data_IF_326518929172
#
_entry.id   IF_326518929172
#
_cell.length_a   1.000
_cell.length_b   1.000
_cell.length_c   1.000
_cell.angle_alpha   90.00
_cell.angle_beta   90.00
_cell.angle_gamma   90.00
#
_symmetry.space_group_name_H-M   'P 1'
#
loop_
_entity.id
_entity.type
_entity.pdbx_description
1 polymer ?
#
# COMPACT_ATOMS: atom_id res chain seq x y z
N UNK A 1 76.18 -64.88 -18.05
CA UNK A 1 74.82 -65.07 -17.77
C UNK A 1 74.04 -64.79 -16.56
N UNK A 2 72.74 -63.39 -16.99
CA UNK A 2 72.56 -62.97 -15.66
C UNK A 2 71.11 -62.16 -16.17
N UNK A 3 69.99 -62.59 -16.65
CA UNK A 3 68.56 -62.18 -16.83
C UNK A 3 67.71 -62.24 -15.12
N UNK A 4 67.32 -61.12 -14.45
CA UNK A 4 66.90 -60.97 -13.62
C UNK A 4 64.98 -61.37 -13.47
N UNK A 5 64.18 -61.76 -13.09
CA UNK A 5 62.91 -61.35 -12.97
C UNK A 5 62.59 -60.46 -12.26
N UNK A 6 62.28 -59.16 -12.58
CA UNK A 6 62.00 -57.61 -11.89
C UNK A 6 60.80 -56.58 -12.35
N UNK A 7 59.62 -57.90 -13.64
CA UNK A 7 59.12 -56.89 -14.14
C UNK A 7 57.66 -57.01 -13.85
N UNK A 8 57.07 -58.40 -13.29
CA UNK A 8 56.04 -57.79 -12.90
C UNK A 8 55.26 -57.67 -11.88
N UNK A 9 56.23 -57.17 -10.63
CA UNK A 9 55.96 -56.95 -8.97
C UNK A 9 55.60 -55.29 -9.32
N UNK A 10 56.09 -54.45 -10.63
CA UNK A 10 55.61 -52.97 -10.41
C UNK A 10 53.97 -52.69 -11.02
N UNK A 11 53.80 -53.74 -11.98
CA UNK A 11 52.74 -53.10 -12.64
C UNK A 11 51.56 -53.28 -11.54
N UNK A 12 51.41 -54.09 -11.06
CA UNK A 12 50.27 -54.73 -9.74
C UNK A 12 50.26 -53.57 -8.26
N UNK A 13 51.37 -53.01 -8.00
CA UNK A 13 51.48 -51.88 -7.47
C UNK A 13 51.02 -50.66 -7.88
N UNK A 14 50.95 -50.31 -9.44
CA UNK A 14 50.74 -49.25 -9.93
C UNK A 14 49.57 -49.30 -9.49
N UNK A 15 48.21 -50.58 -10.10
CA UNK A 15 47.11 -50.97 -9.88
C UNK A 15 46.34 -50.25 -9.36
N UNK A 16 47.33 -50.81 -7.80
CA UNK A 16 46.35 -51.02 -6.81
C UNK A 16 46.24 -49.28 -5.94
N UNK A 17 47.83 -48.57 -6.17
CA UNK A 17 47.65 -47.04 -5.83
C UNK A 17 46.69 -46.53 -6.72
N UNK A 18 46.19 -46.50 -8.35
CA UNK A 18 45.48 -46.21 -8.67
C UNK A 18 44.38 -46.23 -8.02
N UNK A 19 43.86 -47.37 -8.10
CA UNK A 19 42.36 -47.86 -7.36
C UNK A 19 42.06 -47.48 -6.49
N UNK A 20 43.08 -47.09 -5.20
CA UNK A 20 43.09 -46.49 -4.10
C UNK A 20 42.83 -44.94 -3.98
N UNK A 21 43.14 -44.40 -5.13
CA UNK A 21 42.93 -42.66 -5.56
C UNK A 21 41.59 -42.36 -6.15
N UNK A 22 40.91 -43.48 -6.30
CA UNK A 22 39.40 -43.49 -6.81
C UNK A 22 38.37 -43.65 -5.76
N UNK A 23 38.71 -44.44 -4.72
CA UNK A 23 37.80 -44.53 -3.83
C UNK A 23 37.59 -43.86 -3.03
N UNK A 24 38.52 -42.31 -2.61
CA UNK A 24 38.24 -41.27 -2.19
C UNK A 24 37.48 -39.86 -2.79
N UNK A 25 36.75 -40.35 -3.95
CA UNK A 25 36.11 -39.24 -4.84
C UNK A 25 34.48 -39.59 -4.81
N UNK A 26 34.14 -40.55 -4.56
CA UNK A 26 33.20 -41.31 -4.63
C UNK A 26 31.98 -40.72 -4.13
N UNK A 27 32.97 -40.45 -2.41
CA UNK A 27 32.14 -40.12 -1.15
C UNK A 27 31.85 -38.80 -0.81
N UNK A 28 31.05 -37.72 -1.87
CA UNK A 28 30.49 -36.47 -2.01
C UNK A 28 29.14 -36.92 -1.87
N UNK A 29 28.42 -36.84 -0.37
CA UNK A 29 27.38 -36.46 0.11
C UNK A 29 25.78 -36.76 -0.48
N UNK A 30 25.68 -37.61 -1.15
CA UNK A 30 24.71 -37.82 -2.05
C UNK A 30 23.62 -39.07 -1.67
N UNK A 31 24.05 -39.62 -0.06
CA UNK A 31 23.42 -40.68 0.60
C UNK A 31 22.74 -39.88 1.79
N UNK A 32 21.33 -39.17 1.78
CA UNK A 32 20.06 -39.09 2.98
C UNK A 32 19.76 -37.95 2.66
N UNK A 33 19.68 -36.50 2.03
CA UNK A 33 18.99 -35.45 2.06
C UNK A 33 18.17 -35.26 0.53
N UNK A 34 17.23 -35.23 1.06
CA UNK A 34 16.48 -34.09 -0.39
C UNK A 34 17.05 -33.55 -1.27
N UNK A 35 16.88 -34.02 -2.60
CA UNK A 35 18.40 -32.64 -2.76
C UNK A 35 17.73 -31.32 -3.05
N UNK A 36 16.36 -30.69 -2.47
CA UNK A 36 15.41 -29.18 -1.83
C UNK A 36 16.39 -29.13 -0.77
N UNK A 37 16.77 -30.02 0.43
CA UNK A 37 17.30 -29.67 1.29
C UNK A 37 18.34 -28.95 1.60
N UNK A 38 18.28 -28.00 1.81
CA UNK A 38 19.44 -26.66 2.02
C UNK A 38 19.77 -26.67 3.32
N UNK A 39 20.93 -26.92 3.78
CA UNK A 39 21.64 -27.44 4.94
C UNK A 39 21.46 -25.36 5.70
N UNK A 40 20.77 -25.52 5.64
CA UNK A 40 21.12 -23.44 6.84
C UNK A 40 21.47 -24.05 7.73
N UNK A 41 22.75 -24.01 8.39
CA UNK A 41 23.63 -23.71 9.93
C UNK A 41 22.28 -22.53 10.28
N UNK A 42 22.10 -23.03 11.24
CA UNK A 42 21.32 -21.82 12.63
C UNK A 42 22.06 -20.80 12.97
N UNK A 43 23.48 -21.16 12.94
CA UNK A 43 24.58 -19.45 12.76
C UNK A 43 24.35 -18.73 11.27
N UNK A 44 23.92 -19.30 10.30
CA UNK A 44 23.58 -18.60 8.78
C UNK A 44 22.53 -17.65 8.90
N UNK A 45 21.90 -17.86 10.00
CA UNK A 45 20.33 -17.31 9.60
C UNK A 45 20.14 -15.98 10.41
N UNK A 46 21.24 -15.42 10.85
CA UNK A 46 21.11 -14.12 12.02
C UNK A 46 21.45 -13.29 11.13
N UNK A 47 21.14 -11.80 11.20
CA UNK A 47 21.74 -10.87 10.14
C UNK A 47 21.61 -10.76 8.41
N UNK A 48 20.41 -11.65 8.28
CA UNK A 48 20.01 -11.51 6.85
C UNK A 48 19.10 -10.17 6.75
N UNK A 49 19.61 -9.41 5.83
CA UNK A 49 18.54 -8.48 5.73
C UNK A 49 17.62 -8.66 5.44
N UNK A 50 16.05 -7.82 5.63
CA UNK A 50 14.90 -7.90 5.32
C UNK A 50 14.70 -7.21 3.74
N UNK A 51 14.20 -8.52 3.15
CA UNK A 51 14.01 -8.69 1.86
C UNK A 51 13.08 -7.94 0.83
N UNK A 52 11.95 -7.17 1.71
CA UNK A 52 10.98 -6.59 0.93
C UNK A 52 11.14 -4.96 1.23
N UNK A 53 10.23 -4.50 0.39
CA UNK A 53 9.68 -3.15 -0.18
C UNK A 53 9.24 -2.93 -0.67
N UNK A 54 7.86 -2.04 -0.33
CA UNK A 54 6.80 -2.22 -0.88
C UNK A 54 5.93 -0.41 -1.15
N UNK A 55 5.40 -0.11 -2.23
CA UNK A 55 4.59 0.84 -2.17
C UNK A 55 3.63 1.48 -2.84
N UNK A 56 2.80 2.02 -2.56
CA UNK A 56 1.57 2.58 -3.24
C UNK A 56 1.69 3.43 -4.51
N UNK A 57 1.24 3.43 -5.59
CA UNK A 57 1.31 4.65 -6.30
C UNK A 57 -0.14 5.48 -6.68
N UNK A 58 -0.98 5.03 -6.11
CA UNK A 58 -2.30 6.12 -5.87
C UNK A 58 -3.27 5.29 -4.52
N UNK A 59 -3.53 6.91 -4.48
CA UNK A 59 -4.19 6.95 -2.88
C UNK A 59 -5.43 7.98 -3.36
N UNK A 60 -6.80 7.55 -3.07
CA UNK A 60 -7.67 8.46 -3.09
C UNK A 60 -8.40 8.76 -1.95
N UNK A 61 -8.92 10.04 -1.48
CA UNK A 61 -9.79 9.83 -0.63
C UNK A 61 -11.27 10.20 -1.02
N UNK A 62 -12.32 9.74 -0.16
CA UNK A 62 -13.74 9.62 -0.21
C UNK A 62 -14.36 10.24 0.40
N UNK A 63 -14.81 11.54 0.72
CA UNK A 63 -15.19 12.81 1.93
C UNK A 63 -16.73 12.50 2.28
N UNK A 64 -17.63 11.67 1.55
CA UNK A 64 -18.76 11.18 1.79
C UNK A 64 -18.49 10.95 3.09
N UNK A 65 -19.54 11.31 4.58
CA UNK A 65 -19.80 10.81 5.78
C UNK A 65 -21.06 11.04 6.34
N UNK A 66 -21.64 9.62 6.21
CA UNK A 66 -22.96 9.58 6.67
C UNK A 66 -23.33 8.36 7.02
N UNK A 67 -24.58 7.68 8.29
CA UNK A 67 -24.66 6.72 8.79
C UNK A 67 -25.01 5.44 8.14
N UNK A 68 -25.68 5.93 6.81
CA UNK A 68 -26.25 5.19 6.03
C UNK A 68 -25.37 4.20 4.84
N UNK A 69 -24.20 4.70 4.93
CA UNK A 69 -22.76 4.08 4.26
C UNK A 69 -22.85 3.12 4.25
N UNK A 70 -22.54 2.57 5.69
CA UNK A 70 -22.41 1.38 6.25
C UNK A 70 -23.10 0.32 5.46
N UNK A 71 -22.02 -0.67 4.96
CA UNK A 71 -22.23 -1.93 4.06
C UNK A 71 -22.36 -1.43 2.77
N UNK A 72 -22.05 -0.16 2.19
CA UNK A 72 -22.42 -0.05 0.75
C UNK A 72 -20.89 -0.11 0.21
N UNK A 73 -20.27 -1.26 -0.74
CA UNK A 73 -19.01 -1.25 -1.19
C UNK A 73 -18.40 -0.13 -2.25
N UNK A 74 -19.51 0.79 -2.59
CA UNK A 74 -18.99 2.01 -3.67
C UNK A 74 -18.35 3.22 -2.36
N UNK A 75 -18.43 3.02 -1.08
CA UNK A 75 -18.23 3.85 -0.63
C UNK A 75 -16.62 3.33 0.58
N UNK A 76 -16.04 4.55 1.02
CA UNK A 76 -14.71 4.09 1.57
C UNK A 76 -14.48 5.54 1.52
N UNK A 77 -13.21 5.83 3.16
CA UNK A 77 -12.86 6.87 3.42
C UNK A 77 -11.22 6.71 2.66
N UNK A 78 -10.45 5.86 2.94
CA UNK A 78 -9.30 6.14 1.88
C UNK A 78 -9.30 4.51 0.79
N UNK A 79 -9.04 4.64 -0.06
CA UNK A 79 -8.26 3.50 -0.95
C UNK A 79 -6.60 3.69 -1.68
N UNK A 80 -6.02 2.83 -1.30
CA UNK A 80 -4.95 2.81 -2.05
C UNK A 80 -4.68 1.40 -2.38
N UNK A 81 -3.84 1.89 -3.66
CA UNK A 81 -3.50 0.30 -4.39
C UNK A 81 -2.11 0.96 -5.36
N UNK A 82 -1.30 0.10 -5.64
CA UNK A 82 -0.22 -0.25 -6.81
C UNK A 82 -0.54 -0.32 -8.64
N UNK A 83 -0.70 0.11 -9.36
CA UNK A 83 -1.30 0.05 -10.80
C UNK A 83 -0.60 0.08 -11.94
N UNK A 84 1.08 0.93 -11.52
CA UNK A 84 1.49 1.44 -12.44
C UNK A 84 3.19 1.49 -12.27
N UNK A 85 3.17 2.11 -11.15
CA UNK A 85 5.13 2.69 -10.44
C UNK A 85 5.20 1.99 -8.92
N UNK A 86 4.18 1.69 -8.35
CA UNK A 86 4.30 0.90 -7.25
C UNK A 86 4.53 -0.42 -6.96
N UNK A 87 3.99 -0.91 -6.08
CA UNK A 87 4.02 -2.86 -5.95
C UNK A 87 4.87 -3.40 -4.79
N UNK A 88 5.41 -4.30 -4.47
CA UNK A 88 6.47 -4.79 -3.86
C UNK A 88 7.24 -5.76 -4.77
N UNK A 89 8.98 -5.25 -4.29
CA UNK A 89 10.07 -5.93 -4.72
C UNK A 89 10.69 -6.23 -3.68
N UNK A 90 11.99 -6.95 -4.23
CA UNK A 90 12.90 -7.64 -3.28
C UNK A 90 13.81 -5.92 -3.18
N UNK A 91 14.62 -5.61 -1.97
CA UNK A 91 15.62 -5.21 -1.81
C UNK A 91 16.32 -4.51 -1.80
N UNK A 92 17.57 -3.73 -2.40
CA UNK A 92 19.00 -4.38 -3.00
C UNK A 92 19.65 -4.16 -2.43
N UNK A 93 19.21 -4.05 -0.67
CA UNK A 93 20.38 -4.92 0.30
C UNK A 93 20.49 -6.40 0.59
N UNK A 94 19.34 -6.79 0.36
CA UNK A 94 18.82 -8.62 0.13
C UNK A 94 19.70 -8.82 -0.89
N UNK A 95 19.63 -8.60 -2.06
CA UNK A 95 20.19 -9.02 -3.63
C UNK A 95 21.52 -9.10 -3.55
N UNK A 96 22.16 -8.03 -2.78
CA UNK A 96 23.73 -7.87 -2.35
C UNK A 96 24.23 -8.75 -1.70
N UNK A 97 22.94 -8.78 -0.72
CA UNK A 97 23.60 -9.92 0.28
C UNK A 97 23.33 -11.50 -0.31
N UNK A 98 22.88 -11.72 -0.88
CA UNK A 98 22.19 -13.17 -1.61
C UNK A 98 23.31 -13.39 -2.55
N UNK A 99 24.12 -12.19 -3.49
CA UNK A 99 24.94 -12.43 -4.93
C UNK A 99 26.51 -12.32 -4.00
N UNK A 100 26.61 -11.79 -3.19
CA UNK A 100 27.98 -11.90 -2.49
C UNK A 100 29.15 -13.24 -2.47
N UNK A 101 30.16 -12.75 -2.68
CA UNK A 101 31.18 -13.93 -2.35
C UNK A 101 30.64 -14.37 -0.73
N UNK A 102 30.31 -14.32 0.24
CA UNK A 102 30.08 -14.59 1.20
C UNK A 102 28.24 -15.08 1.43
N UNK A 103 27.91 -14.98 0.27
CA UNK A 103 26.34 -15.43 0.58
C UNK A 103 26.13 -16.65 1.07
N UNK A 104 25.26 -16.83 2.11
CA UNK A 104 24.91 -17.87 2.91
C UNK A 104 24.38 -19.36 1.94
N UNK A 105 23.98 -18.99 0.52
CA UNK A 105 23.45 -19.68 0.39
C UNK A 105 24.01 -19.72 -1.19
N UNK A 106 24.77 -20.54 -1.93
CA UNK A 106 25.45 -20.89 -3.06
C UNK A 106 23.93 -21.73 -3.95
N UNK A 107 24.34 -21.34 -5.37
CA UNK A 107 23.95 -22.12 -6.64
C UNK A 107 24.13 -23.83 -6.55
N UNK A 108 23.28 -24.40 -6.49
CA UNK A 108 23.60 -26.10 -6.73
C UNK A 108 24.06 -26.31 -7.57
N UNK A 109 25.43 -27.06 -8.33
CA UNK A 109 25.93 -27.21 -9.20
C UNK A 109 24.86 -28.10 -10.33
N UNK A 110 25.03 -28.30 -11.21
CA UNK A 110 25.82 -26.89 -12.12
C UNK A 110 25.52 -25.53 -12.48
N UNK A 111 24.29 -25.59 -11.81
CA UNK A 111 23.95 -23.95 -11.50
C UNK A 111 25.03 -23.07 -11.11
N UNK A 112 24.67 -22.22 -12.11
CA UNK A 112 25.48 -20.73 -11.98
C UNK A 112 24.78 -19.39 -10.80
N UNK A 113 23.43 -19.49 -10.68
CA UNK A 113 22.46 -18.46 -10.22
C UNK A 113 21.74 -19.66 -9.54
N UNK A 114 21.42 -18.74 -7.99
CA UNK A 114 20.14 -19.00 -7.33
C UNK A 114 18.65 -19.48 -7.50
N UNK A 115 17.98 -20.23 -7.60
CA UNK A 115 17.10 -21.03 -8.40
C UNK A 115 15.98 -19.69 -7.10
N UNK A 116 14.90 -19.49 -7.49
CA UNK A 116 13.60 -18.88 -6.56
C UNK A 116 13.56 -19.91 -5.44
N UNK A 117 13.68 -21.27 -5.42
CA UNK A 117 13.07 -22.33 -4.11
C UNK A 117 14.04 -22.17 -3.77
N UNK A 118 15.42 -21.68 -3.58
CA UNK A 118 16.35 -21.47 -2.87
C UNK A 118 16.62 -20.48 -1.82
N UNK A 119 16.00 -19.48 -2.70
CA UNK A 119 15.71 -17.92 -2.34
C UNK A 119 14.87 -18.37 -1.02
N UNK A 120 13.75 -18.27 -1.68
CA UNK A 120 12.32 -18.62 -0.62
C UNK A 120 12.65 -19.58 0.47
N UNK A 121 13.25 -20.79 0.39
CA UNK A 121 13.38 -21.53 1.28
C UNK A 121 14.44 -20.94 2.58
N UNK A 122 15.78 -20.17 2.48
CA UNK A 122 16.29 -18.99 2.84
C UNK A 122 15.47 -17.89 3.86
N UNK A 123 14.40 -17.29 2.99
CA UNK A 123 13.81 -16.42 3.55
C UNK A 123 12.95 -16.76 4.66
N UNK A 124 12.15 -17.65 4.03
CA UNK A 124 10.94 -19.04 4.83
C UNK A 124 11.81 -19.18 6.20
N UNK A 125 13.33 -19.35 6.39
CA UNK A 125 14.01 -19.97 7.44
C UNK A 125 14.26 -18.82 8.19
N UNK A 126 14.60 -17.77 8.01
CA UNK A 126 14.95 -16.54 8.62
C UNK A 126 13.73 -15.31 9.38
N UNK A 127 14.05 -14.95 10.79
CA UNK A 127 13.41 -14.40 11.10
C UNK A 127 12.70 -13.23 10.92
N UNK A 128 13.69 -12.40 10.29
CA UNK A 128 13.65 -11.23 9.67
C UNK A 128 12.14 -11.26 8.49
N UNK A 129 12.29 -12.50 7.64
CA UNK A 129 11.74 -12.27 6.69
C UNK A 129 10.67 -13.25 6.50
N UNK A 130 10.25 -14.59 7.15
CA UNK A 130 9.26 -15.02 7.50
C UNK A 130 8.07 -14.48 7.67
N UNK A 131 6.84 -15.10 7.03
CA UNK A 131 5.92 -14.41 7.61
C UNK A 131 5.36 -12.91 7.34
N UNK A 132 6.30 -12.42 6.05
CA UNK A 132 5.95 -11.01 5.89
C UNK A 132 4.85 -10.54 5.11
N UNK A 133 3.80 -10.05 5.98
CA UNK A 133 2.91 -9.64 5.28
C UNK A 133 2.49 -8.37 5.20
N UNK A 134 2.30 -7.16 3.83
CA UNK A 134 2.31 -6.04 3.99
C UNK A 134 0.80 -5.61 4.33
N UNK A 135 0.52 -4.47 5.12
CA UNK A 135 -0.26 -4.46 6.08
C UNK A 135 -0.77 -2.81 5.70
N UNK A 136 -1.59 -2.43 5.26
CA UNK A 136 -1.90 -0.98 5.27
C UNK A 136 -3.18 -0.79 7.10
N UNK A 137 -2.44 0.46 7.29
CA UNK A 137 -3.29 0.95 8.16
C UNK A 137 -3.11 2.21 8.36
N UNK A 138 -3.97 2.85 9.53
CA UNK A 138 -3.47 4.60 10.11
C UNK A 138 -2.59 4.15 11.56
N UNK A 139 -2.02 4.56 11.49
CA UNK A 139 -0.89 4.41 12.83
C UNK A 139 -0.35 6.14 13.44
N UNK A 140 -0.09 5.99 14.53
CA UNK A 140 0.27 7.32 15.63
C UNK A 140 1.94 7.69 14.76
N UNK A 141 1.97 9.04 14.54
CA UNK A 141 3.51 9.29 14.10
C UNK A 141 4.31 9.45 14.98
N UNK A 142 4.32 9.42 16.20
CA UNK A 142 5.33 9.19 17.43
C UNK A 142 5.49 7.10 17.90
N UNK A 143 4.26 6.68 17.03
CA UNK A 143 4.10 5.26 17.50
C UNK A 143 3.55 4.49 16.28
N UNK A 144 4.39 4.17 15.13
CA UNK A 144 4.10 3.25 14.46
C UNK A 144 3.87 1.83 14.85
N UNK A 145 3.98 1.42 15.56
CA UNK A 145 3.28 0.50 15.82
C UNK A 145 1.86 -0.02 16.44
N UNK A 146 1.32 1.28 17.04
CA UNK A 146 -0.03 1.69 17.21
C UNK A 146 -1.05 1.85 16.01
N UNK A 147 -1.69 1.35 15.88
CA UNK A 147 -2.96 1.64 14.80
C UNK A 147 -3.90 2.23 15.58
N UNK A 148 -3.98 3.64 14.89
CA UNK A 148 -5.69 3.49 15.29
C UNK A 148 -6.70 3.73 15.26
N UNK A 149 -7.63 3.35 16.56
CA UNK A 149 -8.84 2.39 16.63
C UNK A 149 -10.19 3.72 17.29
N UNK A 150 -10.46 4.47 16.26
CA UNK A 150 -11.45 5.41 16.53
C UNK A 150 -13.20 5.02 17.18
N UNK A 151 -13.30 3.85 16.38
CA UNK A 151 -14.43 3.28 16.76
C UNK A 151 -14.64 1.89 17.89
N UNK A 152 -13.21 1.68 18.34
CA UNK A 152 -13.04 -0.08 19.51
C UNK A 152 -11.64 0.32 20.29
N UNK A 153 -11.80 -0.45 21.73
CA UNK A 153 -10.69 -0.35 22.24
C UNK A 153 -9.50 -1.23 21.82
N UNK A 154 -9.70 -1.72 20.64
CA UNK A 154 -8.82 -2.98 19.83
C UNK A 154 -8.94 -2.77 18.70
N UNK A 155 -7.80 -2.94 18.05
CA UNK A 155 -7.67 -2.39 16.19
C UNK A 155 -8.29 -4.58 15.52
N UNK A 156 -9.17 -4.18 14.62
CA UNK A 156 -9.75 -4.76 13.95
C UNK A 156 -9.78 -4.66 12.31
N UNK A 157 -8.98 -6.50 12.04
CA UNK A 157 -8.97 -6.35 10.41
C UNK A 157 -10.22 -6.09 9.69
N UNK A 158 -9.67 -5.24 8.40
CA UNK A 158 -10.99 -4.58 7.33
C UNK A 158 -11.44 -3.59 7.58
N UNK A 159 -11.23 -2.85 9.03
CA UNK A 159 -11.99 -1.70 9.66
C UNK A 159 -10.66 -0.76 10.19
N UNK A 160 -9.65 -0.69 10.79
CA UNK A 160 -8.75 -0.15 11.23
C UNK A 160 -7.50 -0.41 10.57
N UNK A 161 -7.03 -2.00 10.26
CA UNK A 161 -6.19 -2.12 9.37
C UNK A 161 -6.60 -3.42 8.21
N UNK A 162 -5.77 -3.22 6.86
CA UNK A 162 -5.65 -4.35 6.03
C UNK A 162 -4.48 -5.42 5.60
N UNK A 163 -4.75 -6.59 6.00
CA UNK A 163 -3.51 -7.36 5.53
C UNK A 163 -3.96 -7.41 3.58
N UNK A 164 -2.72 -7.01 3.64
CA UNK A 164 -2.35 -7.22 1.81
C UNK A 164 -2.00 -7.86 1.00
N UNK A 165 -2.11 -8.98 0.25
CA UNK A 165 -1.72 -10.37 -0.82
C UNK A 165 -1.52 -11.23 0.45
N UNK A 166 -0.59 -11.65 0.60
CA UNK A 166 -0.61 -13.06 1.65
C UNK A 166 1.20 -12.92 2.54
N UNK A 167 1.68 -14.02 2.65
CA UNK A 167 3.03 -14.15 2.79
C UNK A 167 3.78 -14.07 1.79
N UNK A 168 4.74 -13.52 1.76
CA UNK A 168 5.40 -12.95 0.89
C UNK A 168 6.45 -14.12 0.48
N UNK A 169 6.96 -14.71 1.44
CA UNK A 169 7.33 -15.95 1.56
C UNK A 169 7.17 -17.31 0.62
N UNK A 170 5.49 -17.16 0.23
CA UNK A 170 4.73 -18.10 -0.26
C UNK A 170 4.98 -18.35 -1.89
N UNK A 171 4.82 -19.38 -2.69
CA UNK A 171 5.19 -19.54 -3.98
C UNK A 171 4.54 -18.19 -4.99
N UNK A 172 3.48 -17.97 -4.15
CA UNK A 172 2.25 -17.54 -5.15
C UNK A 172 2.83 -15.78 -5.16
N UNK A 173 3.34 -15.44 -4.38
CA UNK A 173 4.05 -14.03 -4.51
C UNK A 173 5.77 -14.06 -4.60
N UNK A 174 6.61 -15.26 -4.06
CA UNK A 174 7.43 -14.82 -4.09
C UNK A 174 8.29 -14.99 -5.69
N UNK A 175 7.50 -15.98 -6.43
CA UNK A 175 8.40 -16.37 -7.82
C UNK A 175 7.84 -15.09 -8.59
N UNK A 176 7.24 -14.34 -8.63
CA UNK A 176 7.27 -13.06 -9.76
C UNK A 176 7.99 -12.12 -8.56
N UNK A 177 8.61 -11.68 -7.62
CA UNK A 177 9.28 -10.97 -7.00
C UNK A 177 10.88 -11.36 -7.24
N UNK A 178 10.83 -12.55 -7.31
CA UNK A 178 12.84 -12.42 -7.42
C UNK A 178 13.20 -13.05 -9.36
N UNK A 179 12.13 -13.34 -10.03
CA UNK A 179 12.46 -13.01 -10.95
C UNK A 179 12.17 -11.67 -11.77
N UNK A 180 11.23 -11.04 -11.55
CA UNK A 180 11.03 -9.80 -12.51
C UNK A 180 12.31 -8.55 -11.78
N UNK A 181 13.07 -8.19 -12.14
CA UNK A 181 14.28 -7.17 -11.70
C UNK A 181 13.53 -6.18 -11.51
N UNK A 182 11.97 -5.38 -11.50
CA UNK A 182 11.54 -4.02 -10.69
C UNK A 182 10.47 -4.46 -9.70
N UNK A 183 9.57 -3.74 -9.51
CA UNK A 183 8.64 -3.95 -9.11
C UNK A 183 7.53 -4.53 -9.14
N UNK A 184 6.60 -5.71 -8.51
CA UNK A 184 5.30 -6.36 -8.76
C UNK A 184 4.54 -6.11 -8.63
N UNK A 185 3.61 -5.52 -9.67
CA UNK A 185 2.38 -4.82 -9.25
C UNK A 185 1.18 -6.03 -9.64
N UNK A 186 1.35 -7.21 -9.73
CA UNK A 186 0.39 -7.89 -10.09
C UNK A 186 0.77 -9.48 -10.38
N UNK A 187 -0.03 -10.21 -8.80
CA UNK A 187 0.63 -11.89 -8.64
C UNK A 187 -0.23 -12.96 -9.54
N UNK A 188 -0.44 -13.68 -10.52
CA UNK A 188 -1.25 -13.97 -11.00
C UNK A 188 -1.46 -15.59 -10.28
N UNK A 189 -0.93 -16.31 -9.68
CA UNK A 189 -0.70 -17.41 -8.90
C UNK A 189 -1.43 -17.52 -7.71
N UNK A 190 -1.61 -16.12 -7.03
CA UNK A 190 -2.13 -15.86 -6.07
C UNK A 190 -3.63 -15.83 -6.10
N UNK A 191 -4.48 -15.99 -5.10
CA UNK A 191 -6.04 -15.40 -4.93
C UNK A 191 -6.45 -14.67 -5.61
N UNK A 192 -7.93 -14.25 -6.29
CA UNK A 192 -8.79 -13.47 -6.78
C UNK A 192 -8.34 -12.40 -6.25
N UNK A 193 -8.35 -11.81 -4.74
CA UNK A 193 -8.59 -10.92 -3.99
C UNK A 193 -7.62 -10.60 -3.74
N UNK A 194 -6.46 -11.21 -3.84
CA UNK A 194 -5.12 -10.78 -3.26
C UNK A 194 -3.81 -10.93 -4.37
N UNK A 195 -4.20 -10.66 -5.93
CA UNK A 195 -3.39 -10.23 -6.63
C UNK A 195 -2.45 -9.01 -6.96
N UNK A 196 -3.08 -8.06 -6.12
CA UNK A 196 -2.44 -6.71 -6.24
C UNK A 196 -2.66 -6.37 -5.11
N UNK A 197 -1.96 -5.35 -4.93
CA UNK A 197 -1.33 -4.43 -3.50
C UNK A 197 -2.49 -3.39 -3.57
N UNK A 198 -3.35 -3.56 -2.64
CA UNK A 198 -4.72 -2.98 -2.57
C UNK A 198 -5.33 -3.11 -1.79
N UNK A 199 -5.99 -1.66 -1.24
CA UNK A 199 -6.63 -1.83 0.31
C UNK A 199 -7.14 -0.54 0.68
N UNK A 200 -8.26 -1.00 1.38
CA UNK A 200 -9.55 0.04 1.51
C UNK A 200 -9.74 0.09 3.24
N UNK A 201 -9.70 1.41 3.76
CA UNK A 201 -10.41 1.92 5.32
C UNK A 201 -11.97 2.56 5.15
N UNK A 202 -11.96 2.50 6.06
CA UNK A 202 -13.65 2.78 5.85
C UNK A 202 -14.17 3.86 7.64
N UNK A 203 -13.98 5.22 7.64
CA UNK A 203 -14.56 5.66 8.70
C UNK A 203 -15.28 6.72 8.36
N UNK A 204 -16.06 6.73 7.19
CA UNK A 204 -17.78 7.47 6.37
C UNK A 204 -18.72 7.57 7.62
N UNK A 205 -18.90 7.30 8.77
CA UNK A 205 -20.04 6.42 9.38
C UNK A 205 -20.82 8.09 9.75
N UNK A 206 -19.75 9.50 10.54
CA UNK A 206 -20.57 10.62 10.10
C UNK A 206 -19.39 11.41 10.13
N UNK A 207 -19.58 13.05 9.93
CA UNK A 207 -19.12 14.24 9.44
C UNK A 207 -17.62 13.90 10.71
N UNK A 208 -18.42 13.88 12.12
CA UNK A 208 -17.16 14.55 13.19
C UNK A 208 -16.08 13.46 13.04
N UNK A 209 -16.53 12.09 12.97
CA UNK A 209 -15.34 11.04 12.82
C UNK A 209 -14.62 11.37 11.48
N UNK A 210 -15.19 11.36 10.29
CA UNK A 210 -14.86 12.04 9.32
C UNK A 210 -13.60 13.39 9.48
N UNK A 211 -14.21 14.26 9.97
CA UNK A 211 -13.19 15.38 10.25
C UNK A 211 -12.32 15.65 11.24
N UNK A 212 -12.69 14.85 12.30
CA UNK A 212 -11.46 14.21 13.08
C UNK A 212 -10.40 13.20 12.60
N UNK A 213 -10.61 12.66 11.82
CA UNK A 213 -9.55 11.80 11.06
C UNK A 213 -8.47 12.78 9.55
N UNK A 214 -9.07 14.03 9.10
CA UNK A 214 -8.57 14.82 8.44
C UNK A 214 -7.63 15.52 9.33
N UNK A 215 -8.28 15.84 10.86
CA UNK A 215 -7.11 16.64 11.72
C UNK A 215 -6.00 16.05 12.20
N UNK A 216 -6.53 14.58 12.38
CA UNK A 216 -5.86 13.37 11.98
C UNK A 216 -4.75 13.16 11.37
N UNK A 217 -4.58 12.80 10.26
CA UNK A 217 -3.81 12.47 9.29
C UNK A 217 -2.92 13.72 8.95
N UNK A 218 -3.16 14.90 8.94
CA UNK A 218 -2.56 16.21 8.99
C UNK A 218 -1.79 16.29 10.23
N UNK A 219 -1.65 15.86 10.83
CA UNK A 219 -0.95 16.51 12.53
C UNK A 219 -0.39 15.45 13.02
N UNK A 220 -0.98 14.07 13.50
CA UNK A 220 -0.75 13.20 14.17
C UNK A 220 -1.09 11.87 14.23
N UNK A 221 -1.39 11.73 12.89
CA UNK A 221 -1.36 9.75 12.18
C UNK A 221 -0.95 10.17 11.08
N UNK A 222 -0.49 8.91 10.88
CA UNK A 222 0.23 8.55 9.23
C UNK A 222 -0.72 7.45 8.27
N UNK A 223 -1.16 7.47 7.05
CA UNK A 223 -1.20 6.48 6.70
C UNK A 223 -0.17 5.59 6.50
N UNK A 224 0.36 4.52 6.93
CA UNK A 224 0.82 3.51 6.92
C UNK A 224 0.79 2.47 5.74
N UNK A 225 1.92 1.76 5.14
CA UNK A 225 2.32 1.01 4.29
C UNK A 225 2.88 -0.26 5.01
N UNK A 226 3.16 -0.87 5.92
CA UNK A 226 3.82 -1.69 6.84
C UNK A 226 3.93 -3.23 6.39
N UNK A 227 5.15 -4.09 6.79
CA UNK A 227 4.95 -5.57 6.85
C UNK A 227 4.50 -5.71 8.55
N UNK A 228 3.73 -6.84 8.82
CA UNK A 228 3.66 -7.25 10.15
C UNK A 228 4.74 -8.18 10.53
N UNK A 229 4.98 -7.94 11.61
CA UNK A 229 5.46 -8.69 12.34
C UNK A 229 5.34 -9.86 12.77
N UNK A 230 6.33 -10.88 12.84
CA UNK A 230 6.25 -12.29 13.06
C UNK A 230 6.14 -12.69 14.94
N UNK A 231 7.40 -11.83 15.47
CA UNK A 231 7.05 -11.84 16.62
C UNK A 231 5.94 -12.12 17.47
N UNK A 232 5.12 -12.14 17.34
CA UNK A 232 3.99 -11.78 18.22
C UNK A 232 2.66 -12.38 17.23
N UNK A 233 2.85 -13.44 17.64
CA UNK A 233 1.34 -14.37 17.10
C UNK A 233 -0.09 -13.85 17.24
N UNK A 234 0.10 -13.03 18.40
CA UNK A 234 -1.36 -12.42 19.24
C UNK A 234 -1.41 -11.33 18.80
N UNK A 235 -0.52 -10.52 18.20
CA UNK A 235 -0.92 -9.25 17.64
C UNK A 235 -0.88 -8.62 16.40
N UNK A 236 -1.66 -9.10 15.40
CA UNK A 236 -1.52 -8.42 14.14
C UNK A 236 -1.47 -7.62 13.71
N UNK A 237 -1.46 -6.23 14.75
CA UNK A 237 -0.84 -4.89 14.43
C UNK A 237 0.40 -4.60 14.66
N UNK A 238 1.18 -5.29 14.85
CA UNK A 238 2.50 -5.00 15.33
C UNK A 238 3.38 -5.05 13.74
N UNK A 239 4.07 -3.92 13.58
CA UNK A 239 4.77 -3.56 12.46
C UNK A 239 6.53 -4.27 12.73
N UNK A 240 7.05 -4.61 11.78
CA UNK A 240 7.88 -5.44 11.62
C UNK A 240 9.01 -4.22 11.78
N UNK A 241 10.46 -4.42 12.12
CA UNK A 241 11.12 -3.43 12.70
C UNK A 241 12.68 -3.83 12.25
N UNK A 242 13.74 -3.53 12.10
CA UNK A 242 15.07 -3.19 11.86
C UNK A 242 15.88 -3.51 13.08
N UNK A 243 16.79 -4.28 13.21
CA UNK A 243 17.04 -4.44 14.26
C UNK A 243 18.30 -4.09 14.29
N UNK A 244 19.18 -3.67 15.74
CA UNK A 244 20.51 -2.78 16.02
C UNK A 244 20.53 -3.33 17.06
N UNK A 245 22.53 -3.38 16.79
CA UNK A 245 23.25 -3.58 17.93
C UNK A 245 23.09 -2.65 18.86
N UNK A 246 22.79 -3.24 20.27
CA UNK A 246 22.45 -2.45 21.59
C UNK A 246 23.83 -2.12 22.46
N UNK A 247 23.75 -0.91 23.48
CA UNK A 247 25.14 -0.73 23.61
C UNK A 247 25.77 -2.21 24.49
N UNK A 248 24.86 -3.24 24.66
CA UNK A 248 25.06 -4.50 25.82
C UNK A 248 26.02 -5.06 24.43
N UNK A 249 25.90 -4.88 23.43
CA UNK A 249 26.73 -5.79 22.67
C UNK A 249 25.25 -7.13 21.43
N UNK A 250 24.11 -6.85 22.34
CA UNK A 250 23.52 -7.28 21.97
C UNK A 250 22.77 -7.31 20.41
N UNK A 251 22.14 -8.39 19.44
CA UNK A 251 21.10 -7.73 18.44
C UNK A 251 20.27 -7.86 18.62
N UNK A 252 19.19 -7.18 18.56
CA UNK A 252 17.47 -7.19 18.79
C UNK A 252 17.18 -5.65 18.25
N UNK A 253 15.46 -5.46 17.99
CA UNK A 253 14.73 -4.86 16.92
C UNK A 253 15.13 -3.40 17.69
N UNK A 254 15.08 -2.49 17.28
CA UNK A 254 14.88 -1.27 17.52
C UNK A 254 14.32 -0.60 18.69
N UNK A 255 14.87 -0.26 19.58
CA UNK A 255 13.60 0.55 20.95
C UNK A 255 12.87 1.99 19.88
N UNK A 256 13.16 2.28 18.82
CA UNK A 256 12.62 3.27 18.68
C UNK A 256 11.18 2.77 17.47
N UNK A 257 10.35 3.38 18.44
CA UNK A 257 8.79 3.37 17.89
C UNK A 257 8.09 3.90 16.54
N UNK A 258 9.28 4.84 16.17
CA UNK A 258 8.89 5.73 14.90
C UNK A 258 9.39 4.79 13.78
N UNK A 259 10.27 3.93 13.97
CA UNK A 259 10.82 3.09 12.68
C UNK A 259 10.32 1.93 12.66
N UNK A 260 10.05 1.77 11.46
CA UNK A 260 9.91 -0.13 11.18
C UNK A 260 9.65 0.03 9.42
N UNK A 261 9.96 -1.06 8.93
CA UNK A 261 9.61 -1.47 7.83
C UNK A 261 9.01 -1.16 7.15
N UNK A 262 8.68 -0.68 5.96
CA UNK A 262 7.59 -0.13 4.80
C UNK A 262 7.63 1.52 4.93
N UNK A 263 6.70 2.10 3.94
CA UNK A 263 6.08 3.75 3.50
C UNK A 263 5.16 4.49 4.54
N UNK A 264 5.49 5.45 4.94
CA UNK A 264 4.49 6.70 5.75
C UNK A 264 3.85 7.56 4.47
N UNK A 265 2.53 7.86 4.87
CA UNK A 265 2.09 8.30 3.43
C UNK A 265 1.37 9.77 4.62
N UNK A 266 1.63 10.89 4.73
CA UNK A 266 0.91 12.27 5.57
C UNK A 266 0.18 12.79 4.64
N UNK A 267 -0.81 12.96 4.63
CA UNK A 267 -2.43 13.31 3.74
C UNK A 267 -2.45 14.88 4.54
N UNK A 268 -2.45 15.74 3.45
CA UNK A 268 -2.72 17.31 3.43
C UNK A 268 -4.33 17.39 3.15
N UNK A 269 -5.37 18.22 4.26
CA UNK A 269 -6.56 18.37 3.48
C UNK A 269 -6.60 19.87 3.61
N UNK A 270 -7.58 20.34 2.62
CA UNK A 270 -8.19 21.56 2.20
C UNK A 270 -9.61 21.92 2.16
N UNK A 271 -10.02 23.40 1.90
CA UNK A 271 -10.91 24.16 0.98
C UNK A 271 -11.07 24.19 -0.11
N UNK A 272 -9.76 23.77 -0.78
CA UNK A 272 -9.61 24.51 -1.91
C UNK A 272 -10.05 24.43 -3.34
N UNK A 273 -10.50 25.88 -3.81
CA UNK A 273 -11.40 26.34 -4.92
C UNK A 273 -10.49 26.14 -6.19
N UNK A 274 -10.59 25.11 -7.15
CA UNK A 274 -10.34 25.20 -8.43
C UNK A 274 -11.64 25.31 -9.45
N UNK A 275 -11.23 26.39 -10.46
CA UNK A 275 -12.58 25.74 -11.45
C UNK A 275 -13.03 24.61 -11.67
N UNK A 276 -12.33 23.69 -11.61
CA UNK A 276 -13.24 22.38 -11.74
C UNK A 276 -13.79 21.71 -10.24
N UNK A 277 -13.36 22.48 -8.73
CA UNK A 277 -14.43 22.13 -7.45
C UNK A 277 -15.73 22.44 -7.60
N UNK A 278 -16.37 23.32 -8.96
CA UNK A 278 -17.80 23.93 -8.90
C UNK A 278 -18.49 22.61 -10.18
N UNK A 279 -19.66 22.52 -9.77
CA UNK A 279 -20.59 21.38 -10.24
C UNK A 279 -21.00 22.80 -11.93
N UNK A 280 -21.45 23.94 -11.10
CA UNK A 280 -22.07 24.99 -11.97
C UNK A 280 -21.18 25.37 -13.13
N UNK A 281 -21.76 25.69 -14.21
CA UNK A 281 -21.52 26.27 -15.00
C UNK A 281 -21.27 27.66 -14.84
N UNK A 282 -20.52 28.30 -13.85
CA UNK A 282 -20.22 29.88 -13.95
C UNK A 282 -19.32 30.00 -14.45
N UNK A 283 -19.73 31.38 -15.60
CA UNK A 283 -18.28 31.83 -16.63
C UNK A 283 -17.32 32.33 -15.45
N UNK A 284 -16.54 31.90 -14.79
CA UNK A 284 -15.72 32.51 -13.94
C UNK A 284 -15.27 33.76 -14.89
N UNK A 285 -14.85 35.05 -14.66
CA UNK A 285 -14.17 35.74 -15.13
C UNK A 285 -12.59 35.50 -14.62
N UNK A 286 -11.82 35.23 -16.25
CA UNK A 286 -10.59 34.55 -15.94
C UNK A 286 -9.34 35.43 -14.88
N UNK A 287 -9.88 36.63 -14.34
CA UNK A 287 -8.51 37.55 -13.52
C UNK A 287 -9.68 37.13 -11.68
N UNK A 288 -10.47 36.62 -11.47
CA UNK A 288 -10.62 36.09 -10.18
C UNK A 288 -10.57 34.90 -9.80
N UNK A 289 -9.48 34.58 -8.64
CA UNK A 289 -9.55 33.40 -8.06
C UNK A 289 -10.41 33.13 -7.10
N UNK A 290 -11.49 32.52 -7.39
CA UNK A 290 -12.49 32.35 -6.24
C UNK A 290 -12.26 31.36 -5.08
N UNK A 291 -12.23 32.33 -3.81
CA UNK A 291 -11.63 32.14 -2.82
C UNK A 291 -12.72 31.39 -1.90
N UNK A 292 -13.00 29.91 -1.79
CA UNK A 292 -13.78 29.05 -0.79
C UNK A 292 -14.45 29.93 0.95
N UNK A 293 -15.31 30.03 0.49
CA UNK A 293 -16.12 30.30 2.11
C UNK A 293 -16.04 29.94 3.18
N UNK A 294 -15.95 30.64 4.01
CA UNK A 294 -14.87 30.14 5.42
C UNK A 294 -15.48 29.07 6.64
N UNK A 295 -16.93 28.67 6.06
CA UNK A 295 -17.81 27.69 6.51
C UNK A 295 -17.42 26.20 6.01
N UNK A 296 -17.02 26.64 4.40
CA UNK A 296 -16.86 25.31 3.82
C UNK A 296 -15.67 24.38 4.73
N UNK A 297 -15.95 23.06 4.37
CA UNK A 297 -14.75 22.13 5.27
C UNK A 297 -13.48 21.70 4.47
N UNK A 298 -12.41 21.35 5.25
CA UNK A 298 -11.55 21.01 5.05
C UNK A 298 -11.85 19.72 4.23
N UNK A 299 -12.43 19.78 3.31
CA UNK A 299 -12.45 17.90 2.77
C UNK A 299 -12.00 17.80 1.46
N UNK A 300 -11.16 18.37 1.35
CA UNK A 300 -10.30 17.51 -0.50
C UNK A 300 -8.49 17.90 -0.09
N UNK A 301 -8.31 16.43 -0.47
CA UNK A 301 -7.29 15.87 -0.61
C UNK A 301 -6.10 16.61 -1.18
N UNK A 302 -5.29 17.34 -0.58
CA UNK A 302 -4.49 18.45 -1.73
C UNK A 302 -3.23 17.86 -2.06
N UNK A 303 -2.39 17.10 -1.17
CA UNK A 303 -0.81 17.07 -0.91
C UNK A 303 -0.58 15.23 -0.10
N UNK A 304 0.14 14.74 -0.69
CA UNK A 304 0.70 13.66 -0.29
C UNK A 304 1.95 13.11 0.09
N UNK A 305 3.20 13.56 1.22
CA UNK A 305 3.81 12.72 1.47
C UNK A 305 4.57 11.85 1.89
N UNK A 306 5.30 11.19 0.69
CA UNK A 306 5.37 9.99 1.34
C UNK A 306 6.98 9.85 2.07
N UNK A 307 6.86 9.34 3.21
CA UNK A 307 8.45 8.88 3.94
C UNK A 307 8.89 7.52 4.20
N UNK A 308 10.16 7.72 4.07
CA UNK A 308 10.48 6.28 4.42
C UNK A 308 10.57 5.78 5.69
N UNK A 309 9.88 4.62 6.69
CA UNK A 309 9.42 3.93 7.83
C UNK A 309 10.68 3.80 8.47
N UNK A 310 11.76 3.22 7.78
CA UNK A 310 13.32 2.93 8.02
C UNK A 310 14.27 4.09 8.64
N UNK A 311 13.65 5.23 8.04
CA UNK A 311 14.86 6.37 8.77
C UNK A 311 13.65 7.41 8.33
N UNK A 312 12.92 7.68 9.19
CA UNK A 312 11.87 8.91 8.99
C UNK A 312 12.65 10.37 9.52
N UNK A 313 14.00 10.21 10.24
CA UNK A 313 14.55 11.71 10.48
C UNK A 313 14.60 12.03 8.76
N UNK A 314 15.18 11.29 7.89
CA UNK A 314 15.78 11.49 6.22
C UNK A 314 14.64 12.66 5.48
N UNK A 315 13.52 12.82 6.28
CA UNK A 315 12.54 13.11 5.49
C UNK A 315 11.41 12.28 4.78
N UNK A 316 11.19 14.14 3.84
CA UNK A 316 10.16 12.96 2.45
C UNK A 316 10.91 11.99 1.19
N UNK A 317 10.48 11.22 0.79
CA UNK A 317 11.02 10.59 -0.45
C UNK A 317 10.67 11.10 -1.77
N UNK A 318 8.86 11.17 -1.50
CA UNK A 318 8.14 12.10 -3.12
C UNK A 318 7.61 12.48 -2.10
N UNK A 319 6.88 13.48 -2.98
CA UNK A 319 5.68 13.86 -3.40
C UNK A 319 4.73 14.02 -4.27
N UNK A 320 2.96 13.66 -4.06
CA UNK A 320 2.24 12.94 -4.83
C UNK A 320 1.25 14.14 -5.30
N UNK A 321 1.74 14.68 -6.57
CA UNK A 321 0.16 15.50 -7.19
C UNK A 321 -1.03 15.00 -6.79
N UNK A 322 -1.46 15.67 -6.27
CA UNK A 322 -3.42 15.05 -5.85
C UNK A 322 -3.72 16.93 -6.89
N UNK A 323 -3.85 16.44 -8.01
CA UNK A 323 -4.00 17.86 -8.79
C UNK A 323 -5.23 18.42 -8.89
N UNK A 324 -6.05 19.45 -9.30
CA UNK A 324 -7.44 19.83 -8.98
C UNK A 324 -8.52 18.93 -9.81
N UNK A 325 -7.76 18.90 -11.19
CA UNK A 325 -8.34 18.12 -12.03
C UNK A 325 -9.06 16.27 -11.79
N UNK A 326 -8.26 15.99 -10.13
CA UNK A 326 -8.49 14.86 -10.12
C UNK A 326 -9.32 14.90 -8.77
N UNK A 327 -10.47 16.28 -8.55
CA UNK A 327 -11.07 16.17 -7.31
C UNK A 327 -12.58 16.65 -8.17
N UNK A 328 -13.31 15.29 -7.67
CA UNK A 328 -14.61 15.07 -8.09
C UNK A 328 -16.06 15.63 -7.70
N UNK A 329 -16.66 16.40 -7.45
CA UNK A 329 -17.98 16.86 -6.89
C UNK A 329 -18.56 15.37 -6.43
N UNK A 330 -19.32 15.15 -5.77
CA UNK A 330 -20.21 14.22 -5.40
C UNK A 330 -21.08 14.87 -5.89
N UNK A 331 -22.36 14.46 -6.49
CA UNK A 331 -23.32 15.00 -6.78
C UNK A 331 -24.80 13.75 -6.26
N UNK A 332 -25.70 14.78 -5.37
CA UNK A 332 -26.56 13.50 -5.03
C UNK A 332 -27.44 12.79 -6.31
N UNK A 333 -28.20 11.86 -6.83
CA UNK A 333 -28.46 11.48 -7.55
C UNK A 333 -29.96 12.29 -7.98
N UNK A 334 -30.49 12.97 -7.50
CA UNK A 334 -31.72 13.77 -7.79
C UNK A 334 -31.35 15.08 -8.73
N UNK A 335 -29.75 15.85 -8.58
CA UNK A 335 -29.34 16.80 -9.25
C UNK A 335 -28.24 15.98 -10.37
N UNK A 336 -28.41 14.97 -10.89
CA UNK A 336 -27.40 14.02 -11.55
C UNK A 336 -27.23 15.06 -13.18
N UNK A 337 -28.58 15.22 -13.31
CA UNK A 337 -28.81 15.82 -14.62
C UNK A 337 -28.45 17.14 -14.75
N UNK A 338 -28.78 18.35 -13.83
CA UNK A 338 -28.17 19.24 -13.66
C UNK A 338 -26.85 19.69 -13.41
N UNK A 339 -25.72 18.73 -12.53
CA UNK A 339 -24.41 19.03 -12.32
C UNK A 339 -23.54 18.03 -12.29
N UNK A 340 -24.40 16.64 -12.87
CA UNK A 340 -23.38 15.98 -13.40
C UNK A 340 -23.42 14.74 -14.93
N UNK A 341 -23.80 15.49 -16.09
CA UNK A 341 -24.49 14.99 -16.97
C UNK A 341 -23.56 13.91 -17.60
N UNK A 342 -23.98 12.96 -18.29
CA UNK A 342 -23.03 11.55 -18.55
C UNK A 342 -22.12 12.48 -19.65
N UNK A 343 -20.78 12.21 -19.53
CA UNK A 343 -20.18 12.38 -20.78
C UNK A 343 -20.83 11.43 -22.30
N UNK A 344 -20.21 12.26 -23.28
CA UNK A 344 -21.01 11.72 -24.53
C UNK A 344 -19.35 10.62 -24.48
N UNK A 345 -19.95 9.50 -25.12
CA UNK A 345 -19.26 8.13 -25.80
C UNK A 345 -18.31 8.82 -26.97
N UNK A 346 -18.16 9.44 -27.36
CA UNK A 346 -16.88 10.00 -28.30
C UNK A 346 -15.89 10.02 -27.51
N UNK A 347 -15.92 11.21 -26.10
CA UNK A 347 -14.69 11.30 -25.76
C UNK A 347 -13.56 9.87 -25.37
N UNK A 348 -14.24 8.74 -25.33
CA UNK A 348 -13.66 7.58 -25.53
C UNK A 348 -12.33 7.36 -26.85
N UNK A 349 -12.66 8.06 -27.26
CA UNK A 349 -12.12 8.20 -28.32
C UNK A 349 -10.23 8.68 -28.43
N UNK A 350 -10.49 9.94 -27.17
CA UNK A 350 -9.51 10.24 -26.57
C UNK A 350 -8.35 9.56 -25.52
N UNK A 351 -7.03 9.50 -26.04
CA UNK A 351 -6.57 8.74 -25.44
C UNK A 351 -5.96 9.29 -23.58
N UNK A 352 -6.01 10.49 -23.91
CA UNK A 352 -5.94 11.34 -22.56
C UNK A 352 -7.11 11.05 -21.15
N UNK A 353 -8.32 11.09 -22.21
CA UNK A 353 -9.67 10.89 -21.11
C UNK A 353 -9.79 9.49 -20.90
N UNK A 354 -9.02 8.55 -21.82
CA UNK A 354 -9.66 7.28 -21.35
C UNK A 354 -8.09 6.90 -20.18
N UNK A 355 -7.21 7.54 -20.00
CA UNK A 355 -6.13 7.20 -19.56
C UNK A 355 -6.42 8.01 -17.97
N UNK A 356 -7.09 9.05 -18.41
CA UNK A 356 -7.84 9.81 -16.73
C UNK A 356 -9.28 9.21 -16.24
N UNK A 357 -10.28 8.18 -17.24
CA UNK A 357 -10.81 7.71 -16.76
C UNK A 357 -10.67 6.11 -16.52
N UNK A 358 -9.91 5.29 -16.63
CA UNK A 358 -9.36 4.55 -15.60
C UNK A 358 -8.60 4.63 -14.91
N UNK A 359 -7.97 5.62 -14.41
CA UNK A 359 -6.94 5.72 -13.17
C UNK A 359 -8.36 6.47 -12.31
N UNK A 360 -9.41 6.97 -12.66
CA UNK A 360 -10.72 7.17 -11.68
C UNK A 360 -11.23 5.75 -11.46
N UNK A 361 -11.83 4.88 -12.20
CA UNK A 361 -12.50 3.82 -12.04
C UNK A 361 -11.46 2.53 -11.46
N UNK A 362 -10.03 2.60 -11.20
CA UNK A 362 -9.37 1.64 -10.41
C UNK A 362 -10.03 1.94 -8.74
N UNK A 363 -10.74 2.72 -8.07
CA UNK A 363 -10.89 3.43 -6.82
C UNK A 363 -12.37 3.20 -6.77
N UNK A 364 -13.15 4.24 -8.20
CA UNK A 364 -14.41 4.05 -8.27
C UNK A 364 -14.98 2.95 -9.18
N UNK A 365 -15.31 1.96 -9.21
CA UNK A 365 -15.70 0.81 -9.46
C UNK A 365 -17.56 1.34 -10.28
N UNK A 366 -17.74 0.86 -11.62
CA UNK A 366 -18.73 0.98 -12.49
C UNK A 366 -20.25 1.08 -12.24
N UNK A 367 -20.54 -0.10 -10.96
CA UNK A 367 -21.54 -0.87 -10.53
C UNK A 367 -21.77 0.11 -9.34
N UNK A 368 -21.10 0.71 -9.03
CA UNK A 368 -21.27 1.45 -7.84
C UNK A 368 -21.46 2.99 -8.04
N UNK A 369 -20.55 3.31 -8.80
CA UNK A 369 -20.79 5.02 -9.37
C UNK A 369 -20.57 5.47 -10.87
N UNK A 370 -21.37 6.29 -11.32
CA UNK A 370 -21.68 7.37 -12.19
C UNK A 370 -20.47 8.61 -12.53
N UNK A 371 -19.73 8.08 -13.50
CA UNK A 371 -18.48 9.18 -13.76
C UNK A 371 -18.67 10.24 -14.72
N UNK A 372 -18.47 11.42 -14.39
CA UNK A 372 -18.32 12.55 -15.47
C UNK A 372 -16.83 12.70 -15.51
N UNK A 373 -16.05 12.83 -16.47
CA UNK A 373 -14.58 13.61 -16.74
C UNK A 373 -14.45 15.07 -16.80
N UNK A 374 -15.56 15.06 -17.71
CA UNK A 374 -15.28 16.40 -18.21
C UNK A 374 -16.10 17.07 -17.35
N UNK A 375 -17.18 17.27 -16.60
CA UNK A 375 -17.21 17.96 -15.48
C UNK A 375 -17.13 17.95 -14.15
N UNK A 376 -15.96 16.69 -13.77
CA UNK A 376 -15.50 16.40 -12.99
C UNK A 376 -16.51 16.43 -11.89
N UNK A 377 -17.39 15.19 -12.12
CA UNK A 377 -18.34 14.97 -11.04
C UNK A 377 -18.46 13.49 -11.08
N UNK A 378 -19.11 12.93 -10.17
CA UNK A 378 -19.34 11.61 -9.69
C UNK A 378 -20.38 11.32 -9.19
N UNK A 379 -21.63 10.33 -9.55
CA UNK A 379 -23.07 9.93 -8.81
C UNK A 379 -23.16 8.73 -8.62
N UNK A 380 -23.56 8.84 -6.95
CA UNK A 380 -23.68 7.10 -6.81
C UNK A 380 -24.52 6.24 -7.04
N UNK A 381 -24.40 5.33 -7.53
CA UNK A 381 -25.45 4.23 -8.40
C UNK A 381 -26.25 3.96 -7.00
N UNK A 382 -25.68 3.51 -6.04
CA UNK A 382 -26.57 2.95 -4.29
C UNK A 382 -25.91 3.87 -3.76
N UNK A 383 -26.75 4.30 -2.47
CA UNK A 383 -26.54 4.56 -1.40
C UNK A 383 -26.45 6.44 -1.63
N UNK A 384 -26.24 7.04 -0.62
CA UNK A 384 -25.89 8.64 -0.73
C UNK A 384 -25.12 9.12 0.24
N UNK A 385 -24.43 10.35 0.46
CA UNK A 385 -23.36 11.25 1.02
C UNK A 385 -24.73 11.91 2.26
N UNK A 386 -25.66 12.17 1.25
CA UNK A 386 -26.36 13.34 1.69
C UNK A 386 -28.05 12.70 2.34
N UNK A 387 -27.72 12.31 3.45
CA UNK A 387 -29.26 11.20 3.85
C UNK A 387 -29.58 12.70 4.33
N UNK A 388 -31.61 12.21 4.11
CA UNK A 388 -32.39 12.80 5.02
C UNK A 388 -32.53 13.38 6.42
N UNK A 389 -31.60 13.63 6.89
CA UNK A 389 -31.92 13.49 8.63
C UNK A 389 -32.44 15.54 8.81
N UNK A 390 -32.88 16.21 7.71
CA UNK A 390 -32.91 16.91 8.09
C UNK A 390 -34.74 16.49 9.06
N UNK A 391 -35.05 17.43 9.79
CA UNK A 391 -36.47 17.31 10.97
C UNK A 391 -37.48 17.32 9.82
N UNK A 392 -37.38 17.47 8.59
CA UNK A 392 -38.40 18.20 7.90
C UNK A 392 -38.76 16.81 6.75
N UNK A 393 -38.10 16.34 7.18
CA UNK A 393 -38.12 15.13 6.18
C UNK A 393 -38.26 14.89 4.67
N UNK A 394 -37.21 16.32 4.37
CA UNK A 394 -36.94 16.84 2.97
C UNK A 394 -35.53 16.11 2.55
N UNK A 395 -35.22 16.28 1.52
CA UNK A 395 -33.89 15.85 1.12
C UNK A 395 -33.04 16.93 1.37
N UNK A 396 -32.17 17.24 1.85
CA UNK A 396 -30.73 18.14 1.89
C UNK A 396 -30.53 18.99 0.22
N UNK A 397 -30.74 20.45 0.37
CA UNK A 397 -30.07 20.77 -0.65
C UNK A 397 -28.87 21.10 -0.55
N UNK A 398 -28.39 20.59 -1.28
CA UNK A 398 -26.40 21.11 -1.06
C UNK A 398 -25.77 22.18 -2.05
N UNK A 399 -25.29 22.99 -1.55
CA UNK A 399 -24.29 23.78 -2.09
C UNK A 399 -23.31 23.05 -2.85
N UNK A 400 -23.54 23.37 -4.05
CA UNK A 400 -22.19 23.16 -5.38
C UNK A 400 -21.18 23.90 -5.63
N UNK A 401 -21.60 25.03 -4.86
CA UNK A 401 -20.42 26.67 -5.55
C UNK A 401 -19.75 26.67 -4.01
N UNK A 402 -18.67 26.48 -3.89
CA UNK A 402 -17.90 26.61 -2.75
C UNK A 402 -17.68 27.88 -2.18
N UNK A 403 -17.86 28.72 -3.21
CA UNK A 403 -18.11 30.25 -2.71
C UNK A 403 -19.23 30.77 -1.75
N UNK A 404 -19.73 29.86 -2.02
CA UNK A 404 -21.35 30.58 -0.89
C UNK A 404 -20.91 29.30 0.38
N UNK A 405 -21.99 29.81 1.70
CA UNK A 405 -21.87 29.16 2.48
C UNK A 405 -22.56 28.00 2.54
N UNK A 406 -22.46 27.22 3.35
CA UNK A 406 -23.20 26.10 3.88
C UNK A 406 -22.82 25.36 4.51
N UNK A 407 -23.65 24.38 5.46
CA UNK A 407 -23.46 23.66 6.47
C UNK A 407 -22.63 22.48 6.35
N UNK A 408 -22.15 21.81 7.28
CA UNK A 408 -21.89 20.28 7.70
C UNK A 408 -22.67 19.30 8.59
N UNK A 409 -23.13 19.91 9.60
CA UNK A 409 -23.71 19.08 10.27
C UNK A 409 -24.79 20.31 10.64
N UNK A 410 -25.71 20.00 11.11
CA UNK A 410 -26.87 21.14 11.74
C UNK A 410 -26.59 20.96 13.29
N UNK A 411 -25.56 20.11 13.97
CA UNK A 411 -25.22 20.17 14.95
C UNK A 411 -23.72 20.70 15.38
N UNK A 412 -23.17 20.52 14.52
CA UNK A 412 -21.77 21.19 14.94
C UNK A 412 -20.90 22.64 15.01
N UNK A 413 -21.80 23.57 14.81
CA UNK A 413 -21.01 24.43 14.68
C UNK A 413 -22.17 26.04 14.99
N UNK A 414 -21.70 26.93 16.13
CA UNK A 414 -22.08 28.28 15.83
C UNK A 414 -22.19 28.94 14.62
N UNK A 415 -22.89 28.59 13.53
CA UNK A 415 -23.13 29.58 12.02
C UNK A 415 -23.85 30.40 12.47
N UNK A 416 -22.84 31.92 12.00
CA UNK A 416 -23.46 33.12 12.37
C UNK A 416 -24.83 33.23 11.54
N UNK A 417 -25.29 34.56 12.00
CA UNK A 417 -26.77 34.51 11.97
C UNK A 417 -26.49 34.98 10.59
N UNK A 418 -27.39 34.57 9.54
CA UNK A 418 -28.28 33.71 9.02
C UNK A 418 -27.17 32.33 9.34
N UNK A 419 -27.65 31.10 9.53
CA UNK A 419 -27.65 29.60 9.52
C UNK A 419 -27.62 29.06 7.65
N UNK A 420 -26.74 29.02 7.33
CA UNK A 420 -26.49 28.56 6.09
C UNK A 420 -27.58 27.06 5.79
N UNK A 421 -28.50 27.64 4.96
CA UNK A 421 -29.71 26.96 4.57
C UNK A 421 -29.21 25.27 3.63
N UNK A 422 -28.47 25.25 3.36
CA UNK A 422 -27.87 24.30 2.10
C UNK A 422 -26.35 23.57 2.90
N UNK A 423 -26.31 22.11 2.62
CA UNK A 423 -25.33 21.16 2.94
C UNK A 423 -24.03 21.34 1.91
N UNK A 424 -22.94 21.24 2.58
CA UNK A 424 -22.00 20.96 2.14
C UNK A 424 -22.00 20.26 0.70
N UNK A 425 -20.99 20.25 -0.12
CA UNK A 425 -20.54 19.31 -1.65
C UNK A 425 -19.19 18.25 -0.78
N UNK A 426 -19.54 17.07 -1.07
CA UNK A 426 -18.56 15.93 -0.67
C UNK A 426 -18.05 15.91 -1.96
N UNK A 427 -16.52 15.27 -1.80
CA UNK A 427 -15.65 15.28 -2.49
C UNK A 427 -14.80 13.86 -2.86
N UNK A 428 -14.12 13.38 -3.95
CA UNK A 428 -13.53 12.32 -4.15
C UNK A 428 -12.26 13.01 -5.04
N UNK A 429 -11.14 12.68 -4.22
CA UNK A 429 -9.81 13.03 -4.35
C UNK A 429 -8.94 12.18 -4.90
N UNK A 430 -8.26 12.15 -6.07
CA UNK A 430 -7.17 11.27 -6.47
C UNK A 430 -5.76 11.60 -6.29
N UNK A 431 -4.90 11.27 -5.91
CA UNK A 431 -3.71 11.52 -6.22
C UNK A 431 -2.54 9.90 -6.43
N UNK A 432 -1.51 10.42 -7.26
CA UNK A 432 -0.71 9.64 -8.20
C UNK A 432 0.69 9.96 -7.86
N UNK A 433 1.63 8.92 -7.40
CA UNK A 433 2.95 9.55 -7.22
C UNK A 433 3.29 9.50 -8.81
N UNK A 434 4.10 10.44 -8.92
CA UNK A 434 4.66 11.11 -10.16
C UNK A 434 5.78 10.17 -10.84
#
# INVERSE_FOLDING_TARGET
MRQKPFRFASVIVAALLLSVSFQNCGKAGFDGQDPLSLDLSSSDLTGTPFAFDATFDQISYNSCAASNLAGYSGFYTLMAGAYQSGGVWTTPEFKNYMSGASAPVKPIYPATTLTVDQIKQHLASTPENVEAIPQMALRLRTNIQQVRTPNSSGATEGLDYISMLGDLTDDRWMHPLVNDPGSALFFNLAPNNARRLEARLTYNKDEGLAKGLRMDLSSSSVLALTFRDRADMGDATRVRVPYVTKPDGTVGPTGDSTVGFGRGYYLTFDRGLSQYTRAIRATVDPGSVPVPHTLNPDNLLTEIREVNLRTPSAGTTATWACPESRRYVVVQPGDADQYCPQDPFVYMNDPAYRLEYEIVRRHLKSENWRISIQYRCVVPIEGSCYVTREPSGAAPMIEYDQTQPCYQSVSDVSYGNPIPTKRCAQYVSFCNRN
#
